data_IF_046354422550
#
_entry.id   IF_046354422550
#
_cell.length_a   1.000
_cell.length_b   1.000
_cell.length_c   1.000
_cell.angle_alpha   90.00
_cell.angle_beta   90.00
_cell.angle_gamma   90.00
#
_symmetry.space_group_name_H-M   'P 1'
#
loop_
_entity.id
_entity.type
_entity.pdbx_description
1 polymer ?
#
# COMPACT_ATOMS: atom_id res chain seq x y z
N UNK A 1 -5.19 -13.47 -14.86
CA UNK A 1 -6.13 -12.54 -14.67
C UNK A 1 -6.70 -12.03 -13.27
N UNK A 2 -5.77 -12.33 -12.09
CA UNK A 2 -6.20 -12.19 -10.97
C UNK A 2 -5.43 -11.28 -9.97
N UNK A 3 -4.01 -10.80 -10.40
CA UNK A 3 -3.64 -9.96 -9.34
C UNK A 3 -3.47 -8.87 -9.50
N UNK A 4 -4.26 -8.13 -10.86
CA UNK A 4 -4.69 -6.97 -10.74
C UNK A 4 -5.59 -6.03 -9.64
N UNK A 5 -6.34 -7.38 -9.02
CA UNK A 5 -7.52 -7.19 -8.24
C UNK A 5 -7.75 -6.46 -6.86
N UNK A 6 -6.25 -6.57 -6.68
CA UNK A 6 -6.23 -6.92 -4.98
C UNK A 6 -5.09 -5.52 -4.55
N UNK A 7 -4.80 -4.54 -5.50
CA UNK A 7 -4.26 -2.82 -5.11
C UNK A 7 -5.26 -2.58 -4.83
N UNK A 8 -6.54 -2.72 -5.77
CA UNK A 8 -7.66 -1.81 -5.99
C UNK A 8 -8.87 -2.21 -4.59
N UNK A 9 -8.56 -3.28 -4.08
CA UNK A 9 -9.21 -3.95 -3.11
C UNK A 9 -8.60 -3.04 -1.90
N UNK A 10 -7.45 -2.72 -1.71
CA UNK A 10 -6.89 -2.04 -0.83
C UNK A 10 -7.19 -0.71 -0.70
N UNK A 11 -7.14 -0.08 -1.67
CA UNK A 11 -8.18 0.99 -1.47
C UNK A 11 -9.36 1.41 -1.66
N UNK A 12 -10.10 0.36 -2.30
CA UNK A 12 -11.28 0.35 -1.79
C UNK A 12 -11.88 0.25 -0.23
N UNK A 13 -11.12 -0.71 0.47
CA UNK A 13 -11.26 -0.89 1.84
C UNK A 13 -10.86 0.26 2.74
N UNK A 14 -10.03 1.08 2.68
CA UNK A 14 -9.31 2.19 3.24
C UNK A 14 -10.36 3.41 2.46
N UNK A 15 -11.00 3.60 1.61
CA UNK A 15 -11.69 4.25 1.65
C UNK A 15 -13.03 3.89 2.59
N UNK A 16 -13.95 2.75 2.09
CA UNK A 16 -14.74 1.86 3.15
C UNK A 16 -14.49 2.54 4.76
N UNK A 17 -13.23 2.62 5.38
CA UNK A 17 -12.89 2.51 6.96
C UNK A 17 -13.00 4.27 6.74
N UNK A 18 -12.42 5.14 6.10
CA UNK A 18 -12.76 6.62 5.76
C UNK A 18 -14.72 7.66 5.82
N UNK A 19 -15.57 6.50 5.10
CA UNK A 19 -16.66 6.59 4.73
C UNK A 19 -17.21 6.24 5.91
N UNK A 20 -16.83 5.25 6.57
CA UNK A 20 -17.55 5.10 8.10
C UNK A 20 -17.01 5.75 9.11
N UNK A 21 -15.66 6.21 9.14
CA UNK A 21 -15.24 7.20 9.80
C UNK A 21 -16.17 8.82 9.95
N UNK A 22 -16.67 8.82 8.75
CA UNK A 22 -17.43 10.35 8.27
C UNK A 22 -18.86 10.07 8.62
N UNK A 23 -19.30 8.99 8.03
CA UNK A 23 -20.92 8.93 8.68
C UNK A 23 -20.67 8.86 9.70
N UNK A 24 -20.08 8.25 10.57
CA UNK A 24 -19.99 8.34 12.13
C UNK A 24 -19.64 10.11 12.88
N UNK A 25 -19.11 11.05 12.37
CA UNK A 25 -19.11 12.18 12.50
C UNK A 25 -17.69 12.25 13.22
N UNK A 26 -16.38 11.44 12.71
CA UNK A 26 -15.22 11.15 13.63
C UNK A 26 -15.47 10.71 15.03
N UNK A 27 -16.50 10.35 15.19
CA UNK A 27 -16.73 9.76 16.83
C UNK A 27 -15.79 8.38 16.96
N UNK A 28 -14.73 8.58 17.22
CA UNK A 28 -13.43 7.74 17.43
C UNK A 28 -14.11 6.24 17.87
N UNK A 29 -15.01 7.04 19.59
CA UNK A 29 -15.66 5.40 20.29
C UNK A 29 -16.74 4.63 19.31
N UNK A 30 -17.03 5.28 17.93
CA UNK A 30 -18.29 4.22 17.39
C UNK A 30 -17.81 3.71 16.55
N UNK A 31 -16.25 4.28 15.78
CA UNK A 31 -15.98 3.33 14.40
C UNK A 31 -14.80 2.73 14.48
N UNK A 32 -14.09 3.31 15.79
CA UNK A 32 -12.92 2.24 16.41
C UNK A 32 -12.88 0.87 15.93
N UNK A 33 -14.61 0.19 16.96
CA UNK A 33 -14.87 -1.02 16.92
C UNK A 33 -14.90 -1.72 15.91
N UNK A 34 -15.33 -1.17 14.85
CA UNK A 34 -15.85 -1.53 13.49
C UNK A 34 -14.40 -1.46 13.24
N UNK A 35 -13.67 -0.51 12.78
CA UNK A 35 -12.45 -0.51 12.18
C UNK A 35 -11.81 -1.61 12.51
N UNK A 36 -11.04 -2.44 14.01
CA UNK A 36 -11.03 -3.08 14.65
C UNK A 36 -11.42 -4.72 14.00
N UNK A 37 -12.17 -5.12 13.98
CA UNK A 37 -13.77 -5.83 13.54
C UNK A 37 -13.14 -6.52 12.05
N UNK A 38 -12.86 -4.87 11.03
CA UNK A 38 -12.59 -5.05 9.55
C UNK A 38 -10.91 -5.72 9.70
N UNK A 39 -10.54 -4.72 10.71
CA UNK A 39 -8.87 -5.29 10.41
C UNK A 39 -8.51 -6.48 10.82
N UNK A 40 -9.45 -6.83 12.08
CA UNK A 40 -9.29 -8.55 12.14
C UNK A 40 -9.72 -9.45 10.80
N UNK A 41 -10.44 -9.13 10.53
CA UNK A 41 -10.77 -10.33 9.38
C UNK A 41 -10.17 -10.06 8.09
N UNK A 42 -9.73 -8.34 7.55
CA UNK A 42 -8.67 -8.34 6.50
C UNK A 42 -7.51 -8.81 6.87
N UNK A 43 -6.71 -8.86 7.75
CA UNK A 43 -5.31 -9.60 8.83
C UNK A 43 -5.95 -11.10 8.34
N UNK A 44 -6.89 -11.67 8.90
CA UNK A 44 -6.82 -13.17 9.05
C UNK A 44 -6.99 -14.07 7.47
N UNK A 45 -7.64 -12.94 6.65
CA UNK A 45 -8.06 -13.39 5.01
C UNK A 45 -6.97 -13.14 3.83
N UNK A 46 -7.37 -11.84 3.78
CA UNK A 46 -6.49 -10.82 3.03
C UNK A 46 -5.59 -9.74 3.03
N UNK A 47 -5.04 -9.67 4.10
CA UNK A 47 -3.56 -9.06 4.61
C UNK A 47 -2.36 -9.66 4.40
N UNK A 48 -2.49 -10.25 2.81
CA UNK A 48 -0.78 -11.20 3.26
C UNK A 48 0.16 -9.79 2.84
N UNK A 49 1.19 -10.14 3.17
CA UNK A 49 2.67 -9.08 3.32
C UNK A 49 3.07 -8.61 1.61
N UNK A 50 2.03 -10.06 0.60
CA UNK A 50 2.38 -9.79 -1.33
C UNK A 50 1.53 -8.11 -1.27
N UNK A 51 0.46 -8.44 -0.88
CA UNK A 51 -0.93 -7.12 -1.28
C UNK A 51 -0.27 -5.86 -0.82
N UNK A 52 0.72 -5.17 0.58
CA UNK A 52 0.85 -4.62 0.84
C UNK A 52 2.60 -3.70 0.20
N UNK A 53 3.11 -5.08 -0.35
CA UNK A 53 3.95 -4.54 -1.28
C UNK A 53 3.57 -4.38 -2.70
N UNK A 54 2.72 -4.71 -3.31
CA UNK A 54 2.03 -4.42 -4.03
C UNK A 54 1.50 -2.99 -4.53
N UNK A 55 0.21 -2.82 -3.36
CA UNK A 55 -0.12 -1.32 -3.07
C UNK A 55 1.27 -0.75 -3.01
N UNK A 56 2.36 -0.65 -2.64
CA UNK A 56 3.52 0.35 -1.82
C UNK A 56 4.53 0.34 -3.31
N UNK A 57 4.50 -1.07 -4.20
CA UNK A 57 5.28 -1.34 -5.20
C UNK A 57 4.35 -0.39 -7.08
N UNK A 58 3.24 -0.68 -6.80
CA UNK A 58 2.35 0.22 -8.06
C UNK A 58 2.65 1.62 -7.94
N UNK A 59 4.07 1.89 -9.16
CA UNK A 59 3.64 3.33 -9.32
C UNK A 59 2.66 4.04 -9.49
N UNK A 60 1.66 3.85 -10.20
CA UNK A 60 0.26 4.21 -10.43
C UNK A 60 -0.65 4.70 -9.76
N UNK A 61 -0.02 3.89 -8.13
CA UNK A 61 -1.19 3.80 -6.76
C UNK A 61 0.20 4.90 -5.80
N UNK A 62 1.05 4.40 -6.18
CA UNK A 62 2.77 4.98 -5.13
C UNK A 62 2.73 6.54 -5.07
N UNK A 63 2.40 6.75 -6.55
CA UNK A 63 2.53 8.65 -6.95
C UNK A 63 1.35 9.36 -7.17
N UNK A 64 0.12 8.69 -6.75
CA UNK A 64 -1.16 9.16 -6.67
C UNK A 64 -1.16 10.25 -5.84
N UNK A 65 -2.11 10.92 -5.94
CA UNK A 65 -2.57 11.56 -4.65
C UNK A 65 -3.41 11.09 -3.68
N UNK A 66 -3.62 9.98 -3.88
CA UNK A 66 -4.79 9.23 -3.18
C UNK A 66 -3.74 8.44 -2.22
N UNK A 67 -2.37 8.10 -2.67
CA UNK A 67 -1.51 7.24 -1.56
C UNK A 67 -1.55 7.35 -0.19
N UNK A 68 -0.76 6.57 0.85
CA UNK A 68 -1.17 6.89 2.57
C UNK A 68 0.28 6.29 2.24
N UNK A 69 1.35 6.76 3.07
CA UNK A 69 2.36 5.88 3.53
C UNK A 69 2.46 5.80 5.40
N UNK A 70 1.10 4.89 5.63
CA UNK A 70 0.64 4.80 6.90
C UNK A 70 2.15 4.05 7.61
N UNK A 71 1.89 3.99 8.89
CA UNK A 71 1.78 2.90 9.44
C UNK A 71 2.28 1.30 9.00
N UNK A 72 1.05 1.40 8.72
CA UNK A 72 0.29 -0.47 8.39
C UNK A 72 0.93 -0.79 7.33
N UNK A 73 0.92 0.53 6.34
CA UNK A 73 2.07 -0.01 4.78
C UNK A 73 3.36 -0.69 5.20
N UNK A 74 3.64 0.44 5.98
CA UNK A 74 5.21 0.17 6.42
C UNK A 74 5.90 -0.70 7.13
N UNK A 75 4.87 -0.90 8.08
CA UNK A 75 4.77 -2.21 8.90
C UNK A 75 4.61 -3.93 7.75
N UNK A 76 3.77 -3.80 7.06
CA UNK A 76 3.29 -4.91 6.16
C UNK A 76 4.42 -4.72 4.98
N UNK A 77 5.22 -3.99 4.49
CA UNK A 77 5.96 -3.57 3.76
C UNK A 77 7.20 -4.16 4.15
N UNK A 78 7.53 -4.10 5.52
CA UNK A 78 8.82 -4.40 6.08
C UNK A 78 8.79 -5.72 6.66
N UNK A 79 7.45 -6.35 6.93
CA UNK A 79 6.86 -7.85 7.13
C UNK A 79 7.05 -8.53 5.76
N UNK A 80 6.59 -8.27 4.76
CA UNK A 80 7.11 -8.77 3.59
C UNK A 80 8.79 -9.19 3.11
N UNK A 81 9.34 -8.12 2.91
CA UNK A 81 10.64 -7.75 2.50
C UNK A 81 11.55 -9.00 3.62
N UNK A 82 10.98 -8.89 4.93
CA UNK A 82 11.80 -10.40 6.04
C UNK A 82 11.19 -11.55 5.70
N UNK A 83 9.71 -11.58 4.81
CA UNK A 83 9.50 -13.24 4.60
C UNK A 83 10.34 -13.41 3.19
N UNK A 84 9.99 -12.24 2.08
CA UNK A 84 11.48 -12.95 0.98
C UNK A 84 12.67 -12.98 1.10
N UNK A 85 13.39 -11.94 2.26
CA UNK A 85 15.09 -12.00 2.02
C UNK A 85 14.87 -12.56 3.74
N UNK A 86 15.76 -13.75 3.67
CA UNK A 86 15.78 -14.03 4.69
C UNK A 86 17.66 -14.14 5.07
N UNK A 87 18.25 -13.57 4.29
CA UNK A 87 19.59 -13.09 4.09
C UNK A 87 19.87 -11.66 4.36
N UNK A 88 21.83 -11.38 4.15
CA UNK A 88 22.42 -10.34 4.33
C UNK A 88 21.71 -9.25 3.02
N UNK A 89 20.77 -9.17 2.29
CA UNK A 89 20.62 -8.20 1.07
C UNK A 89 19.49 -7.72 1.67
N UNK A 90 19.30 -7.54 2.96
CA UNK A 90 17.72 -6.56 3.41
C UNK A 90 18.14 -5.03 3.21
N UNK A 91 19.45 -4.87 3.76
CA UNK A 91 20.04 -3.62 2.88
C UNK A 91 19.91 -2.95 1.70
N UNK A 92 20.21 -4.05 0.76
CA UNK A 92 20.19 -3.77 -0.12
C UNK A 92 18.87 -3.57 -0.82
N UNK A 93 17.99 -4.29 -0.17
CA UNK A 93 16.48 -3.94 -0.93
C UNK A 93 16.00 -2.63 -0.11
N UNK A 94 16.33 -2.22 1.53
CA UNK A 94 16.21 -1.06 1.55
C UNK A 94 16.32 0.35 0.81
N UNK A 95 18.04 0.17 0.22
CA UNK A 95 18.22 1.20 -0.78
C UNK A 95 17.66 0.85 -1.83
N UNK A 96 17.42 -0.09 -2.21
CA UNK A 96 16.46 0.11 -3.76
C UNK A 96 15.30 1.14 -3.31
N UNK A 97 14.72 0.39 -2.81
CA UNK A 97 13.32 1.35 -1.85
C UNK A 97 13.55 2.59 -1.74
N UNK A 98 14.36 3.06 -1.15
CA UNK A 98 14.83 4.91 -1.06
C UNK A 98 14.97 5.14 -2.44
N UNK A 99 16.02 4.62 -3.44
CA UNK A 99 15.60 5.03 -5.07
C UNK A 99 14.51 4.93 -5.89
N UNK A 100 13.50 4.19 -5.31
CA UNK A 100 12.16 4.00 -5.71
C UNK A 100 11.25 5.36 -5.03
N UNK A 101 11.10 5.44 -3.97
CA UNK A 101 11.07 6.77 -3.62
C UNK A 101 11.07 7.96 -3.46
N UNK A 102 12.43 8.26 -4.10
CA UNK A 102 12.93 9.28 -4.53
C UNK A 102 12.79 9.83 -6.12
N UNK A 103 12.02 8.45 -6.90
CA UNK A 103 11.99 8.77 -8.30
C UNK A 103 13.46 8.43 -8.85
N UNK A 104 14.57 8.49 -8.13
CA UNK A 104 15.72 8.56 -8.97
C UNK A 104 16.35 7.69 -9.85
N UNK A 105 16.85 8.41 -10.91
CA UNK A 105 17.69 7.41 -11.85
C UNK A 105 16.72 7.69 -13.83
N UNK A 106 16.13 6.61 -13.50
CA UNK A 106 15.53 6.06 -15.23
C UNK A 106 13.59 6.38 -14.62
N UNK A 107 13.43 5.65 -13.69
CA UNK A 107 12.10 6.53 -12.63
C UNK A 107 11.89 7.86 -12.66
N UNK A 108 12.42 8.96 -12.57
CA UNK A 108 12.30 9.91 -12.23
C UNK A 108 12.34 10.68 -13.84
N UNK A 109 12.48 10.00 -15.18
CA UNK A 109 12.47 10.60 -16.21
C UNK A 109 11.09 10.88 -16.51
N UNK A 110 10.94 12.03 -17.15
CA UNK A 110 9.32 12.88 -17.33
C UNK A 110 8.39 11.86 -18.24
N UNK A 111 9.23 10.93 -19.10
CA UNK A 111 8.21 9.61 -19.68
C UNK A 111 7.88 8.52 -18.92
N UNK A 112 9.08 7.48 -17.72
CA UNK A 112 8.32 6.91 -16.92
C UNK A 112 7.59 7.59 -15.89
N UNK A 113 7.62 8.19 -15.50
CA UNK A 113 6.46 9.25 -14.35
C UNK A 113 5.23 9.73 -15.45
N UNK A 114 5.40 9.70 -17.10
CA UNK A 114 3.94 10.20 -17.62
C UNK A 114 3.49 8.51 -17.49
N UNK A 115 4.16 7.74 -17.54
CA UNK A 115 3.53 5.95 -17.96
C UNK A 115 2.92 5.54 -16.85
N UNK A 116 3.21 6.01 -15.91
CA UNK A 116 2.52 5.52 -14.75
C UNK A 116 1.52 6.59 -14.13
N UNK A 117 1.24 7.53 -14.52
CA UNK A 117 0.02 8.31 -14.76
C UNK A 117 -0.49 7.99 -15.91
N UNK A 118 -0.52 7.07 -16.88
CA UNK A 118 -1.11 7.05 -18.54
C UNK A 118 -1.51 5.21 -18.12
N UNK A 119 -0.90 5.03 -17.50
CA UNK A 119 -1.94 3.08 -17.22
C UNK A 119 -2.99 3.12 -16.43
N UNK A 120 -3.73 4.41 -16.48
CA UNK A 120 -5.17 4.05 -16.49
C UNK A 120 -5.94 3.29 -17.49
N UNK A 121 -5.56 2.24 -17.82
CA UNK A 121 -6.71 1.65 -18.79
C UNK A 121 -6.87 0.15 -18.65
#
# INVERSE_FOLDING_TARGET
AFHESIEYLYEAMDKAKEAIRENLRGKKKLYMPIWKITDKRWTGQLHQPLHVAGYYLNPVIRFSTTFKKDREVMHGLLNFISVLVTDCREQYVHSELDVYDSCFGDMGQPSAVRASATMCL
#
